data_IF_098208868779
#
_entry.id   IF_098208868779
#
_cell.length_a   1.000
_cell.length_b   1.000
_cell.length_c   1.000
_cell.angle_alpha   90.00
_cell.angle_beta   90.00
_cell.angle_gamma   90.00
#
_symmetry.space_group_name_H-M   'P 1'
#
loop_
_entity.id
_entity.type
_entity.pdbx_description
1 polymer ?
#
# COMPACT_ATOMS: atom_id res chain seq x y z
N UNK A 1 -7.03 -15.33 19.95
CA UNK A 1 -5.60 -14.66 19.75
C UNK A 1 -4.66 -15.36 18.52
N UNK A 2 -4.52 -14.27 17.57
CA UNK A 2 -4.03 -14.96 16.20
C UNK A 2 -2.37 -15.27 16.85
N UNK A 3 -1.55 -16.62 16.24
CA UNK A 3 -0.50 -16.68 16.16
C UNK A 3 0.39 -15.70 15.88
N UNK A 4 1.22 -15.21 16.48
CA UNK A 4 2.58 -14.65 16.11
C UNK A 4 3.21 -14.19 15.17
N UNK A 5 3.49 -15.42 14.29
CA UNK A 5 3.83 -15.70 13.34
C UNK A 5 2.86 -15.05 11.77
N UNK A 6 1.57 -15.98 11.90
CA UNK A 6 0.66 -15.46 11.04
C UNK A 6 0.01 -14.10 11.51
N UNK A 7 0.01 -13.39 12.57
CA UNK A 7 0.07 -12.01 12.89
C UNK A 7 0.38 -11.02 11.96
N UNK A 8 2.30 -11.62 11.77
CA UNK A 8 2.83 -10.43 11.09
C UNK A 8 2.82 -10.92 9.20
N UNK A 9 2.41 -12.30 8.90
CA UNK A 9 2.03 -12.18 7.15
C UNK A 9 0.69 -11.80 7.09
N UNK A 10 -0.56 -11.35 7.76
CA UNK A 10 -1.73 -10.90 7.51
C UNK A 10 -1.60 -9.66 6.88
N UNK A 11 -1.14 -8.65 7.48
CA UNK A 11 -0.85 -6.88 6.75
C UNK A 11 -0.31 -7.26 4.98
N UNK A 12 1.06 -8.08 5.00
CA UNK A 12 1.36 -8.55 3.74
C UNK A 12 -0.10 -9.03 2.78
N UNK A 13 -0.37 -9.65 2.91
CA UNK A 13 -1.31 -10.48 2.46
C UNK A 13 -2.51 -9.77 2.42
N UNK A 14 -3.02 -9.02 3.17
CA UNK A 14 -4.25 -7.66 2.73
C UNK A 14 -3.56 -7.03 1.81
N UNK A 15 -2.36 -6.04 1.82
CA UNK A 15 -1.82 -5.67 0.13
C UNK A 15 -1.85 -6.31 -0.64
N UNK A 16 -1.22 -7.56 -0.80
CA UNK A 16 -0.96 -8.01 -2.00
C UNK A 16 -2.57 -8.45 -2.74
N UNK A 17 -3.57 -8.82 -1.72
CA UNK A 17 -5.24 -8.67 -2.38
C UNK A 17 -5.59 -7.24 -2.80
N UNK A 18 -5.21 -5.68 -1.97
CA UNK A 18 -4.94 -4.98 -2.27
C UNK A 18 -4.72 -4.62 -3.83
N UNK A 19 -3.24 -4.94 -4.11
CA UNK A 19 -2.56 -5.01 -5.14
C UNK A 19 -3.01 -5.60 -6.38
N UNK A 20 -4.49 -6.79 -6.47
CA UNK A 20 -5.01 -7.17 -7.22
C UNK A 20 -6.30 -6.02 -8.56
N UNK A 21 -6.27 -5.53 -7.15
CA UNK A 21 -7.40 -4.41 -8.34
C UNK A 21 -6.50 -3.55 -9.55
N UNK A 22 -5.28 -3.44 -9.20
CA UNK A 22 -4.57 -3.23 -10.40
C UNK A 22 -4.41 -4.11 -11.54
N UNK A 23 -3.29 -3.40 -12.36
CA UNK A 23 -3.27 -4.16 -13.71
C UNK A 23 -2.38 -4.93 -13.14
N UNK A 24 -2.25 -6.23 -13.69
CA UNK A 24 -3.21 -7.02 -15.06
C UNK A 24 -4.42 -7.66 -14.41
N UNK A 25 -4.56 -7.56 -13.11
CA UNK A 25 -5.98 -8.15 -12.97
C UNK A 25 -6.48 -7.67 -13.12
N UNK A 26 -7.04 -6.05 -12.71
CA UNK A 26 -8.31 -5.07 -12.18
C UNK A 26 -9.41 -5.86 -11.66
N UNK A 27 -8.86 -6.59 -10.40
CA UNK A 27 -10.20 -7.19 -9.48
C UNK A 27 -10.64 -5.75 -8.62
N UNK A 28 -11.37 -4.86 -8.71
CA UNK A 28 -11.69 -3.64 -7.43
C UNK A 28 -12.06 -4.31 -6.14
N UNK A 29 -13.53 -5.39 -6.39
CA UNK A 29 -13.96 -5.88 -5.06
C UNK A 29 -13.06 -6.58 -4.21
N UNK A 30 -11.75 -7.43 -4.88
CA UNK A 30 -10.42 -7.87 -4.16
C UNK A 30 -9.83 -7.01 -3.40
N UNK A 31 -9.32 -6.05 -4.28
CA UNK A 31 -8.70 -4.38 -3.82
C UNK A 31 -9.29 -4.22 -2.46
N UNK A 32 -10.31 -3.65 -2.52
CA UNK A 32 -11.60 -3.15 -1.54
C UNK A 32 -11.43 -4.19 -0.28
N UNK A 33 -11.69 -5.72 -0.68
CA UNK A 33 -11.46 -6.65 0.64
C UNK A 33 -9.74 -6.54 1.42
N UNK A 34 -8.99 -6.19 0.35
CA UNK A 34 -7.80 -6.12 0.98
C UNK A 34 -7.43 -4.62 1.81
N UNK A 35 -7.94 -3.52 1.02
CA UNK A 35 -7.86 -2.28 1.86
C UNK A 35 -8.49 -2.18 2.87
N UNK A 36 -9.71 -3.03 3.05
CA UNK A 36 -10.76 -2.88 4.43
C UNK A 36 -9.72 -3.94 5.58
N UNK A 37 -8.95 -4.76 5.16
CA UNK A 37 -8.60 -5.83 5.93
C UNK A 37 -7.50 -5.49 6.16
N UNK A 38 -6.75 -3.85 5.32
CA UNK A 38 -5.48 -3.24 6.00
C UNK A 38 -5.67 -2.27 7.00
N UNK A 39 -7.16 -1.57 6.85
CA UNK A 39 -7.41 -0.57 8.16
C UNK A 39 -8.28 -1.24 9.43
N UNK A 40 -8.67 -2.41 9.43
CA UNK A 40 -8.85 -3.43 10.41
C UNK A 40 -7.47 -4.00 10.88
N UNK A 41 -6.46 -4.23 10.47
CA UNK A 41 -5.82 -4.51 11.10
C UNK A 41 -4.64 -3.58 11.90
N UNK A 42 -4.64 -2.46 11.37
CA UNK A 42 -4.09 -1.06 11.99
C UNK A 42 -4.67 -0.76 12.77
N UNK A 43 -6.48 -0.44 12.93
CA UNK A 43 -7.08 -0.02 13.62
C UNK A 43 -7.09 -0.55 14.94
N UNK A 44 -7.15 -2.26 14.39
CA UNK A 44 -6.93 -2.91 16.37
C UNK A 44 -5.34 -3.28 16.77
N UNK A 45 -4.29 -2.22 16.18
CA UNK A 45 -2.79 -2.36 16.92
C UNK A 45 -3.07 -2.41 18.34
N UNK A 46 -2.36 -2.82 18.74
CA UNK A 46 -1.90 -2.71 20.30
C UNK A 46 -1.00 -1.71 20.92
N UNK A 47 -0.31 -1.12 19.79
CA UNK A 47 0.41 -0.06 20.21
C UNK A 47 1.11 0.49 18.56
N UNK A 48 1.40 1.76 19.17
CA UNK A 48 2.46 2.19 18.05
C UNK A 48 3.16 1.67 16.79
N UNK A 49 3.68 0.89 17.65
CA UNK A 49 5.02 -0.03 16.92
C UNK A 49 3.94 -1.01 16.03
N UNK A 50 2.86 -1.48 16.39
CA UNK A 50 2.12 -2.36 16.11
C UNK A 50 1.52 -1.88 14.55
N UNK A 51 1.03 -0.73 14.78
CA UNK A 51 0.46 0.24 13.49
C UNK A 51 1.16 0.68 12.82
N UNK A 52 2.17 0.93 12.88
CA UNK A 52 3.59 1.43 12.09
C UNK A 52 3.77 -0.22 10.96
N UNK A 53 4.45 -0.89 11.94
CA UNK A 53 4.58 -2.65 11.10
C UNK A 53 3.72 -2.95 9.96
N UNK A 54 2.46 -2.68 10.78
CA UNK A 54 0.93 -3.52 10.14
C UNK A 54 0.78 -2.51 9.07
N UNK A 55 0.67 -1.45 9.04
CA UNK A 55 0.72 -0.31 8.12
C UNK A 55 1.99 -0.71 6.76
N UNK A 56 2.93 -0.91 7.57
CA UNK A 56 4.33 -0.74 6.72
C UNK A 56 4.06 -1.98 5.82
N UNK A 57 3.65 -3.35 6.58
CA UNK A 57 3.81 -4.54 5.71
C UNK A 57 2.18 -4.45 5.19
N UNK A 58 1.40 -4.30 4.77
CA UNK A 58 0.37 -3.54 3.90
C UNK A 58 0.94 -2.88 2.64
N UNK A 59 1.40 -2.27 3.00
CA UNK A 59 2.12 -1.23 1.94
C UNK A 59 3.39 -1.95 1.07
N UNK A 60 3.81 -2.77 1.87
CA UNK A 60 5.12 -3.77 0.98
C UNK A 60 4.62 -4.79 0.28
N UNK A 61 3.49 -5.20 0.44
CA UNK A 61 2.76 -6.52 0.16
C UNK A 61 1.88 -5.42 -1.27
N UNK A 62 1.00 -4.65 -1.17
CA UNK A 62 0.53 -3.59 -1.93
C UNK A 62 1.58 -3.55 -3.43
N UNK A 63 2.73 -2.77 -3.06
CA UNK A 63 3.54 -2.03 -3.75
C UNK A 63 4.68 -3.56 -4.36
N UNK A 64 4.89 -4.25 -3.85
CA UNK A 64 5.57 -5.39 -4.56
C UNK A 64 4.28 -6.06 -5.08
N UNK A 65 3.61 -6.20 -5.26
CA UNK A 65 2.28 -7.25 -5.64
C UNK A 65 1.87 -6.09 -6.96
N UNK A 66 2.01 -4.74 -7.21
CA UNK A 66 1.67 -3.79 -8.33
C UNK A 66 2.82 -3.40 -9.07
N UNK A 67 4.44 -3.43 -8.59
CA UNK A 67 4.63 -2.97 -9.23
C UNK A 67 5.96 -4.10 -9.47
N UNK A 68 5.66 -5.46 -9.57
CA UNK A 68 6.45 -6.81 -9.67
C UNK A 68 6.96 -6.72 -11.33
N UNK A 69 6.75 -5.47 -11.88
CA UNK A 69 7.28 -5.73 -13.41
C UNK A 69 8.63 -4.85 -13.50
N UNK A 70 9.08 -4.24 -12.02
CA UNK A 70 10.41 -3.42 -11.82
C UNK A 70 11.51 -4.81 -12.09
N UNK A 71 11.07 -5.64 -12.20
CA UNK A 71 12.31 -6.82 -12.12
C UNK A 71 12.35 -6.88 -13.77
N UNK A 72 11.46 -6.62 -14.56
CA UNK A 72 11.55 -6.88 -16.28
C UNK A 72 13.07 -5.96 -16.50
N UNK A 73 12.90 -4.36 -16.29
CA UNK A 73 14.06 -3.95 -17.17
C UNK A 73 15.77 -4.57 -16.67
N UNK A 74 15.56 -5.05 -15.19
CA UNK A 74 17.17 -6.74 -14.85
C UNK A 74 17.45 -7.30 -15.88
N UNK A 75 16.10 -7.69 -16.73
CA UNK A 75 16.16 -9.19 -17.25
C UNK A 75 16.40 -9.19 -18.66
N UNK A 76 16.67 -7.73 -18.98
CA UNK A 76 17.40 -6.77 -20.16
C UNK A 76 18.52 -7.76 -20.88
N UNK A 77 19.70 -7.76 -19.46
CA UNK A 77 21.03 -7.92 -19.57
C UNK A 77 20.95 -8.28 -18.28
N UNK A 78 20.55 -9.98 -18.55
CA UNK A 78 20.25 -10.72 -16.45
C UNK A 78 21.17 -11.15 -16.38
N UNK A 79 22.48 -11.63 -17.39
CA UNK A 79 23.89 -12.08 -16.75
C UNK A 79 24.23 -10.97 -15.89
N UNK A 80 23.95 -9.71 -16.21
CA UNK A 80 24.80 -8.43 -15.67
C UNK A 80 24.07 -8.10 -14.44
N UNK A 81 22.74 -7.74 -14.76
CA UNK A 81 21.80 -7.09 -13.79
C UNK A 81 21.02 -7.89 -13.58
N UNK A 82 20.67 -9.18 -13.34
CA UNK A 82 19.75 -9.90 -13.17
C UNK A 82 19.58 -10.23 -11.42
N UNK A 83 20.42 -10.48 -11.05
CA UNK A 83 21.00 -10.69 -9.95
C UNK A 83 20.52 -9.27 -8.65
N UNK A 84 20.32 -8.02 -9.33
CA UNK A 84 19.95 -7.05 -8.66
C UNK A 84 18.19 -6.53 -8.75
N UNK A 85 18.03 -7.60 -9.50
CA UNK A 85 16.31 -7.43 -9.40
C UNK A 85 15.49 -7.43 -7.99
N UNK A 86 15.62 -8.65 -7.78
CA UNK A 86 14.95 -8.90 -6.27
C UNK A 86 15.23 -7.97 -4.83
N UNK A 87 16.45 -7.18 -5.22
CA UNK A 87 16.75 -5.98 -4.03
C UNK A 87 16.27 -4.55 -4.70
N UNK A 88 16.05 -4.51 -5.44
CA UNK A 88 15.48 -3.28 -6.62
C UNK A 88 14.13 -3.52 -6.17
N UNK A 89 13.29 -4.62 -6.07
CA UNK A 89 11.88 -5.00 -6.14
C UNK A 89 11.37 -4.50 -4.51
N UNK A 90 12.30 -5.37 -3.56
CA UNK A 90 12.20 -5.19 -1.99
C UNK A 90 12.60 -3.81 -1.48
N UNK A 91 13.57 -3.20 -1.98
CA UNK A 91 14.05 -2.12 -1.36
C UNK A 91 12.98 -0.83 -2.02
N UNK A 92 12.60 -1.08 -3.37
CA UNK A 92 11.50 0.03 -3.94
C UNK A 92 10.13 -0.32 -3.08
N UNK A 93 9.69 -1.38 -3.14
CA UNK A 93 8.22 -1.75 -2.28
C UNK A 93 8.23 -1.71 -0.72
N UNK A 94 9.42 -1.92 -0.35
CA UNK A 94 9.90 -1.56 1.03
C UNK A 94 10.00 -0.26 1.63
N UNK A 95 10.52 0.51 0.48
CA UNK A 95 10.84 2.09 1.03
C UNK A 95 9.27 3.25 0.47
N UNK A 96 9.00 2.68 -0.89
CA UNK A 96 7.72 2.94 -0.48
C UNK A 96 6.53 2.70 0.57
N UNK A 97 6.90 2.01 1.24
CA UNK A 97 5.41 1.41 2.27
C UNK A 97 5.86 2.37 3.46
N UNK A 98 7.33 2.84 3.64
CA UNK A 98 7.33 4.03 4.69
C UNK A 98 6.44 4.74 4.98
N UNK A 99 5.72 5.40 3.44
CA UNK A 99 4.86 6.53 3.37
C UNK A 99 3.82 5.68 4.79
N UNK A 100 3.00 4.26 3.91
CA UNK A 100 1.89 3.68 5.14
C UNK A 100 2.86 3.61 6.18
N UNK A 101 3.86 3.13 7.14
CA UNK A 101 4.23 3.07 8.09
C UNK A 101 4.40 4.21 8.44
N UNK A 102 4.14 5.60 8.30
CA UNK A 102 4.32 6.57 8.98
C UNK A 102 3.12 7.06 9.18
N UNK A 103 2.19 6.96 7.85
CA UNK A 103 0.48 7.27 8.35
C UNK A 103 0.15 6.41 9.15
N UNK A 104 0.18 5.15 9.56
CA UNK A 104 -0.09 4.04 10.64
C UNK A 104 0.65 4.20 11.82
N UNK A 105 1.40 5.00 11.97
CA UNK A 105 1.97 5.53 13.11
C UNK A 105 1.69 6.55 13.42
N UNK A 106 1.28 7.67 12.75
CA UNK A 106 0.74 8.97 13.00
C UNK A 106 -0.83 8.56 13.38
N UNK A 107 -1.69 7.70 13.11
CA UNK A 107 -2.97 7.43 13.45
C UNK A 107 -2.91 6.80 14.55
N UNK A 108 -2.08 6.17 15.02
CA UNK A 108 -2.02 5.73 16.41
C UNK A 108 -2.21 6.63 17.63
N UNK A 109 -1.81 8.02 17.65
CA UNK A 109 -1.73 9.01 18.31
C UNK A 109 -2.64 10.19 18.01
N UNK A 110 -2.91 10.12 16.57
CA UNK A 110 -4.19 10.96 16.43
C UNK A 110 -5.80 10.56 16.65
N UNK A 111 -6.08 9.10 16.69
CA UNK A 111 -7.66 8.09 16.57
C UNK A 111 -7.40 7.82 18.30
N UNK A 112 -8.76 8.33 18.49
CA UNK A 112 -8.97 7.59 20.10
C UNK A 112 -9.62 6.22 19.47
N UNK A 113 -9.40 4.96 20.16
CA UNK A 113 -9.65 3.82 20.07
C UNK A 113 -9.69 3.17 18.36
N UNK A 114 -10.26 1.70 18.25
CA UNK A 114 -10.03 1.43 16.61
C UNK A 114 -10.79 2.60 15.76
N UNK A 115 -12.10 3.11 16.07
CA UNK A 115 -12.84 3.39 15.14
C UNK A 115 -12.12 5.17 14.72
N UNK A 116 -11.60 5.50 15.71
CA UNK A 116 -10.58 7.08 15.28
C UNK A 116 -9.28 6.60 14.76
N UNK A 117 -9.13 5.91 15.42
CA UNK A 117 -7.45 5.03 14.48
C UNK A 117 -7.68 4.47 12.97
N UNK A 118 -8.92 4.12 12.51
CA UNK A 118 -9.29 3.89 11.20
C UNK A 118 -9.66 5.12 10.65
N UNK A 119 -10.03 5.91 10.77
CA UNK A 119 -10.14 7.34 10.15
C UNK A 119 -9.09 8.12 10.31
N UNK A 120 -8.37 8.29 10.72
CA UNK A 120 -7.21 9.28 11.09
C UNK A 120 -6.06 8.15 10.14
N UNK A 121 -6.48 7.20 9.84
CA UNK A 121 -5.13 6.16 8.94
C UNK A 121 -5.76 6.42 7.35
N UNK A 122 -6.88 6.24 7.13
CA UNK A 122 -7.50 6.37 5.67
C UNK A 122 -7.04 7.89 5.50
N UNK A 123 -7.10 9.17 6.40
CA UNK A 123 -7.41 10.53 6.11
C UNK A 123 -5.49 11.05 5.68
N UNK A 124 -4.76 10.62 6.50
CA UNK A 124 -3.10 10.18 6.46
C UNK A 124 -2.79 9.31 5.26
N UNK A 125 -3.39 8.39 4.88
CA UNK A 125 -3.43 7.57 3.64
C UNK A 125 -3.36 8.44 2.13
N UNK A 126 -4.35 9.65 2.34
CA UNK A 126 -4.18 10.60 0.90
C UNK A 126 -3.34 11.48 1.31
N UNK A 127 -2.84 11.88 2.83
CA UNK A 127 -1.65 13.09 2.46
C UNK A 127 -0.34 12.48 2.08
N UNK A 128 0.28 11.13 2.41
CA UNK A 128 1.06 10.18 2.02
C UNK A 128 1.37 10.47 0.86
N UNK A 129 0.13 9.64 0.27
CA UNK A 129 -0.33 9.50 -1.41
C UNK A 129 0.40 10.60 -2.15
N UNK A 130 -0.25 11.75 -1.81
CA UNK A 130 0.23 12.98 -2.07
C UNK A 130 2.11 13.20 -1.70
N UNK A 131 2.69 12.88 -0.70
CA UNK A 131 3.96 13.27 -0.76
C UNK A 131 4.39 12.44 -1.70
N UNK A 132 4.03 11.13 -1.78
CA UNK A 132 4.89 10.49 -2.68
C UNK A 132 5.00 10.68 -4.14
N UNK A 133 4.38 11.80 -4.48
CA UNK A 133 4.26 12.34 -5.83
C UNK A 133 5.20 13.41 -6.00
N UNK A 134 5.92 13.78 -4.74
CA UNK A 134 7.01 14.88 -4.28
C UNK A 134 8.20 15.12 -3.93
N UNK A 135 8.30 13.76 -2.84
CA UNK A 135 9.27 13.73 -1.99
C UNK A 135 10.31 12.68 -3.02
N UNK A 136 11.83 13.28 -2.97
CA UNK A 136 12.67 12.66 -3.81
C UNK A 136 12.19 12.57 -5.49
N UNK A 137 11.92 13.96 -5.59
CA UNK A 137 11.60 13.62 -7.18
C UNK A 137 9.85 13.27 -7.23
N UNK A 138 9.59 12.37 -6.62
CA UNK A 138 8.19 11.82 -6.71
C UNK A 138 8.50 10.08 -7.37
N UNK A 139 7.31 9.54 -7.15
CA UNK A 139 7.25 7.90 -7.52
C UNK A 139 5.36 7.78 -7.17
N UNK A 140 4.26 8.42 -8.01
CA UNK A 140 2.68 8.16 -7.90
C UNK A 140 2.55 7.09 -8.86
N UNK A 141 3.17 6.11 -8.89
CA UNK A 141 2.81 4.38 -9.67
C UNK A 141 1.77 4.03 -8.22
N UNK A 142 1.05 3.18 -9.20
CA UNK A 142 0.20 2.27 -8.27
C UNK A 142 -0.51 3.14 -6.68
N UNK A 143 -1.34 4.37 -7.63
CA UNK A 143 -2.03 4.85 -6.72
C UNK A 143 -3.22 3.85 -6.51
N UNK A 144 -3.66 3.96 -4.62
CA UNK A 144 -5.08 3.27 -4.55
C UNK A 144 -6.31 3.47 -5.19
N UNK A 145 -7.11 4.86 -6.17
CA UNK A 145 -8.02 4.82 -6.91
C UNK A 145 -7.73 4.59 -8.17
N UNK A 146 -6.41 3.48 -8.56
CA UNK A 146 -6.36 3.27 -10.07
C UNK A 146 -7.21 1.79 -10.25
N UNK A 147 -7.84 1.64 -8.94
CA UNK A 147 -8.69 0.13 -8.90
C UNK A 147 -9.63 0.44 -9.88
N UNK A 148 -10.21 1.99 -10.19
CA UNK A 148 -11.41 2.30 -10.74
C UNK A 148 -11.17 2.56 -12.48
N UNK A 149 -9.78 2.74 -12.12
CA UNK A 149 -9.41 2.78 -13.88
C UNK A 149 -10.45 2.42 -14.86
N UNK A 150 -10.87 1.30 -14.94
CA UNK A 150 -11.81 -0.02 -15.85
C UNK A 150 -13.24 0.43 -15.56
N UNK A 151 -13.64 0.94 -14.66
CA UNK A 151 -14.62 1.02 -14.18
C UNK A 151 -15.60 2.95 -14.41
N UNK A 152 -16.61 2.74 -14.20
CA UNK A 152 -17.49 4.19 -14.68
C UNK A 152 -16.89 5.13 -13.50
N UNK A 153 -16.51 4.69 -12.92
CA UNK A 153 -16.26 5.50 -11.67
C UNK A 153 -15.06 6.24 -11.44
N UNK A 154 -14.04 6.27 -12.71
CA UNK A 154 -12.95 7.22 -13.39
C UNK A 154 -13.19 8.14 -13.61
N UNK A 155 -14.19 8.28 -13.79
CA UNK A 155 -15.29 9.92 -14.55
C UNK A 155 -15.64 10.70 -13.06
N UNK A 156 -15.35 10.42 -11.96
CA UNK A 156 -14.65 10.79 -10.35
C UNK A 156 -13.16 11.70 -10.34
N UNK A 157 -12.04 10.67 -11.58
CA UNK A 157 -11.28 11.85 -11.53
C UNK A 157 -11.20 13.20 -12.12
N UNK A 158 -12.03 13.51 -13.13
CA UNK A 158 -12.28 14.60 -13.48
C UNK A 158 -12.73 15.73 -12.30
N UNK A 159 -12.76 15.43 -11.44
CA UNK A 159 -12.75 16.13 -10.04
C UNK A 159 -11.73 17.00 -9.70
N UNK A 160 -11.21 15.75 -8.71
CA UNK A 160 -9.95 15.51 -7.94
C UNK A 160 -8.63 14.74 -8.21
N UNK A 161 -8.43 14.85 -9.98
CA UNK A 161 -7.41 13.68 -10.58
C UNK A 161 -7.46 12.30 -9.62
N UNK A 162 -7.03 11.70 -9.97
CA UNK A 162 -6.27 10.04 -9.42
C UNK A 162 -6.33 10.21 -7.98
N UNK A 163 -5.74 10.89 -7.32
CA UNK A 163 -5.80 11.48 -6.12
C UNK A 163 -7.22 11.12 -5.31
N UNK A 164 -7.98 11.60 -5.82
CA UNK A 164 -9.24 11.93 -5.65
C UNK A 164 -10.29 10.97 -5.62
N UNK A 165 -9.97 9.90 -6.50
CA UNK A 165 -10.46 7.99 -6.34
C UNK A 165 -10.24 7.02 -5.14
#
# INVERSE_FOLDING_TARGET
MIPSRLGRLLPILAGIAAAAGQAPLSLPFVALAGFAATVWLVSRAPDARATMFRAWGAGAGYFAGSLFWIVEPFLVDAERHGWMAPFALAGLAGGLALFWGAAGWAAHWMGRGPGGRALAFVGLMGLVGLARGYVLTGFPWALPGHVWADTPLAQFAALAGAQGL
#
